data_IF_754136061888
#
_entry.id   IF_754136061888
#
_cell.length_a   1.000
_cell.length_b   1.000
_cell.length_c   1.000
_cell.angle_alpha   90.00
_cell.angle_beta   90.00
_cell.angle_gamma   90.00
#
_symmetry.space_group_name_H-M   'P 1'
#
loop_
_entity.id
_entity.type
_entity.pdbx_description
1 polymer ?
#
# COMPACT_ATOMS: atom_id res chain seq x y z
N UNK A 1 -4.87 10.90 0.15
CA UNK A 1 -3.84 10.45 0.52
C UNK A 1 -3.64 10.30 -0.96
N UNK A 2 -2.06 10.03 -1.31
CA UNK A 2 -1.57 9.45 -2.76
C UNK A 2 -0.61 8.75 -2.27
N UNK A 3 0.09 8.43 -3.27
CA UNK A 3 1.13 7.18 -3.66
C UNK A 3 2.81 7.70 -3.13
N UNK A 4 2.95 8.84 -3.50
CA UNK A 4 3.90 9.31 -2.72
C UNK A 4 4.10 9.49 -1.36
N UNK A 5 2.91 10.34 -1.12
CA UNK A 5 2.56 10.86 0.54
C UNK A 5 2.65 9.35 1.35
N UNK A 6 1.87 8.21 0.76
CA UNK A 6 2.08 6.55 1.49
C UNK A 6 3.29 6.61 1.79
N UNK A 7 3.94 6.45 0.09
CA UNK A 7 5.79 5.81 0.53
C UNK A 7 6.41 6.71 1.78
N UNK A 8 5.96 7.97 1.88
CA UNK A 8 6.81 9.19 2.48
C UNK A 8 6.85 8.49 4.59
N UNK A 9 5.30 7.77 4.61
CA UNK A 9 5.14 7.77 5.60
C UNK A 9 5.60 5.89 5.75
N UNK A 10 4.67 5.00 4.83
CA UNK A 10 4.93 3.60 4.93
C UNK A 10 6.59 3.36 3.99
N UNK A 11 7.47 4.06 3.78
CA UNK A 11 8.74 3.37 2.97
C UNK A 11 7.93 2.97 1.80
N UNK A 12 8.99 2.28 1.34
CA UNK A 12 8.87 1.91 -0.14
C UNK A 12 8.69 0.56 -0.25
N UNK A 13 7.35 0.18 -0.75
CA UNK A 13 6.48 -1.22 -0.92
C UNK A 13 7.18 -2.11 -1.00
N UNK A 14 7.15 -3.37 -0.79
CA UNK A 14 7.84 -4.50 -0.80
C UNK A 14 7.64 -5.06 -2.22
N UNK A 15 6.24 -4.89 -2.74
CA UNK A 15 5.68 -5.16 -4.04
C UNK A 15 4.69 -3.99 -4.46
N UNK A 16 4.44 -4.75 -5.76
CA UNK A 16 3.49 -3.26 -6.21
C UNK A 16 2.83 -4.00 -7.68
N UNK A 17 1.75 -3.56 -7.93
CA UNK A 17 1.53 -3.47 -9.32
C UNK A 17 0.41 -2.79 -9.92
N UNK A 18 1.07 -2.40 -11.05
CA UNK A 18 0.19 -0.85 -11.40
C UNK A 18 -0.06 -1.34 -13.07
N UNK A 19 -1.95 -0.61 -13.36
CA UNK A 19 -2.53 -1.09 -14.20
C UNK A 19 -2.85 0.41 -14.80
N UNK A 20 -3.09 0.53 -16.04
CA UNK A 20 -3.37 1.92 -16.61
C UNK A 20 -4.37 1.56 -18.23
N UNK A 21 -5.68 2.16 -18.20
CA UNK A 21 -6.33 2.22 -19.23
C UNK A 21 -6.60 3.89 -19.39
N UNK A 22 -7.48 3.84 -20.88
CA UNK A 22 -7.97 5.66 -20.93
C UNK A 22 -8.61 6.23 -19.83
N UNK A 23 -9.33 5.25 -19.54
CA UNK A 23 -10.20 5.49 -18.01
C UNK A 23 -9.86 5.84 -16.69
N UNK A 24 -9.06 5.13 -16.42
CA UNK A 24 -8.67 5.01 -15.02
C UNK A 24 -6.43 4.47 -14.84
N UNK A 25 -6.35 4.74 -13.87
CA UNK A 25 -4.94 4.50 -13.41
C UNK A 25 -5.70 3.52 -12.24
N UNK A 26 -4.99 2.42 -12.12
CA UNK A 26 -4.42 1.80 -10.65
C UNK A 26 -3.17 0.82 -10.56
N UNK A 27 -3.27 1.22 -8.81
CA UNK A 27 -1.94 1.09 -8.43
C UNK A 27 -2.18 0.20 -6.86
N UNK A 28 -1.91 -0.95 -6.82
CA UNK A 28 -1.85 -1.76 -5.88
C UNK A 28 -0.75 -2.48 -5.20
N UNK A 29 -0.30 -1.98 -4.08
CA UNK A 29 1.02 -1.82 -3.16
C UNK A 29 1.03 -2.33 -1.99
N UNK A 30 2.19 -3.38 -1.69
CA UNK A 30 1.97 -3.88 -0.29
C UNK A 30 3.25 -4.03 0.80
N UNK A 31 3.19 -3.87 1.61
CA UNK A 31 4.13 -3.58 2.45
C UNK A 31 4.11 -4.79 3.32
N UNK A 32 5.29 -5.43 3.65
CA UNK A 32 5.38 -6.75 4.39
C UNK A 32 6.89 -6.43 5.34
N UNK A 33 7.49 -5.70 4.92
CA UNK A 33 9.42 -5.19 5.76
C UNK A 33 8.86 -3.70 6.13
N UNK A 34 9.30 -3.43 6.81
CA UNK A 34 9.69 -2.71 7.66
C UNK A 34 8.63 -2.33 8.90
N UNK A 35 7.64 -2.88 8.76
CA UNK A 35 6.74 -2.86 10.16
C UNK A 35 6.79 -3.23 11.64
N UNK A 36 6.88 -2.36 12.63
CA UNK A 36 7.06 -2.30 14.15
C UNK A 36 5.99 -3.60 14.13
N UNK A 37 6.25 -5.05 14.12
CA UNK A 37 4.86 -5.64 14.66
C UNK A 37 5.59 -6.88 14.49
N UNK A 38 5.49 -7.89 15.44
CA UNK A 38 5.83 -9.35 16.12
C UNK A 38 4.88 -10.38 15.69
N UNK A 39 3.56 -10.10 14.95
CA UNK A 39 2.85 -10.63 14.33
C UNK A 39 3.72 -11.25 13.24
N UNK A 40 3.95 -12.65 12.93
CA UNK A 40 3.58 -12.87 11.87
C UNK A 40 3.34 -13.09 10.72
N UNK A 41 3.31 -12.53 9.33
CA UNK A 41 2.83 -12.85 7.99
C UNK A 41 1.92 -10.87 8.28
N UNK A 42 2.44 -10.02 9.10
CA UNK A 42 1.63 -8.97 8.99
C UNK A 42 2.16 -8.43 7.93
N UNK A 43 1.12 -7.39 7.33
CA UNK A 43 0.99 -6.22 6.05
C UNK A 43 0.65 -5.78 5.75
N UNK A 44 0.62 -4.18 4.85
CA UNK A 44 -0.23 -3.66 5.00
C UNK A 44 -0.23 -3.51 3.40
N UNK A 45 -1.83 -3.30 2.60
CA UNK A 45 -1.87 -3.42 1.44
C UNK A 45 -2.68 -2.20 0.90
N UNK A 46 -2.11 -1.39 -0.22
CA UNK A 46 -3.37 -0.11 -0.37
C UNK A 46 -3.55 -0.16 -1.80
N UNK A 47 -4.96 0.40 -2.11
CA UNK A 47 -5.28 0.38 -3.63
C UNK A 47 -5.62 1.80 -3.74
N UNK A 48 -4.18 2.28 -5.14
CA UNK A 48 -4.67 4.18 -5.35
C UNK A 48 -5.58 3.76 -6.09
N UNK A 49 -6.50 4.51 -7.34
CA UNK A 49 -6.98 4.87 -8.05
C UNK A 49 -6.73 6.22 -8.39
N UNK A 50 -6.83 6.45 -9.75
CA UNK A 50 -5.93 7.38 -10.25
C UNK A 50 -5.21 8.58 -9.56
N UNK A 51 -4.12 8.15 -8.47
CA UNK A 51 -2.98 8.42 -7.60
C UNK A 51 -3.91 8.89 -6.54
N UNK A 52 -5.18 8.55 -6.84
CA UNK A 52 -5.63 8.59 -4.89
C UNK A 52 -5.98 7.10 -3.87
N UNK A 53 -6.02 7.40 -2.77
CA UNK A 53 -5.52 5.98 -1.91
C UNK A 53 -7.68 6.22 -2.08
N UNK A 54 -8.67 4.83 -1.79
CA UNK A 54 -9.42 4.38 -2.45
C UNK A 54 -9.20 2.98 -1.20
N UNK A 55 -8.72 2.53 -1.17
CA UNK A 55 -8.61 1.34 -0.31
C UNK A 55 -7.33 0.86 0.52
N UNK A 56 -7.58 0.77 1.90
CA UNK A 56 -6.52 0.53 3.05
C UNK A 56 -7.01 -1.10 3.75
N UNK A 57 -5.90 -1.86 4.20
CA UNK A 57 -6.43 -3.02 4.26
C UNK A 57 -4.69 -2.90 5.56
N UNK A 58 -5.20 -3.55 5.96
CA UNK A 58 -3.75 -4.08 7.20
C UNK A 58 -4.06 -5.33 8.08
N UNK A 59 -3.10 -6.03 7.66
CA UNK A 59 -3.26 -7.62 9.08
C UNK A 59 -1.90 -7.79 9.60
N UNK A 60 -2.00 -7.94 10.99
CA UNK A 60 -1.37 -7.92 12.30
C UNK A 60 -0.25 -6.89 12.65
N UNK A 61 -0.68 -5.96 12.08
CA UNK A 61 -0.63 -4.91 12.91
C UNK A 61 -1.76 -3.95 13.88
N UNK A 62 -1.84 -4.51 14.63
CA UNK A 62 -2.92 -4.06 15.80
C UNK A 62 -1.60 -4.15 17.03
N UNK A 63 -2.06 -3.26 18.09
CA UNK A 63 -1.01 -3.04 19.08
C UNK A 63 -1.84 -4.48 20.42
#
# INVERSE_FOLDING_TARGET
MNYEEAKKILTQPDNYSQAASSDKESLQAVWISGLKTHAQGAHISLLFENNQLVEMSQIGLTD
#
